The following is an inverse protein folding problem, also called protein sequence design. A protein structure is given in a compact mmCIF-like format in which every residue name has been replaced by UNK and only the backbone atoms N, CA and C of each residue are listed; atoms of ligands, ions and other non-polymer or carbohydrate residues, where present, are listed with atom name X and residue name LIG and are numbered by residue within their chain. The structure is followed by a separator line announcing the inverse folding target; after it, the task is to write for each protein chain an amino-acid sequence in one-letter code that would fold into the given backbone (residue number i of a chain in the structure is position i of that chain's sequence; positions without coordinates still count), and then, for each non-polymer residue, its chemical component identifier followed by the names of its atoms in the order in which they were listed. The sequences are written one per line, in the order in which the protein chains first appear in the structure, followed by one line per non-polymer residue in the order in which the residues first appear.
data_IF_760447317882
#
_entry.id   IF_760447317882
#
_cell.length_a   1.000
_cell.length_b   1.000
_cell.length_c   1.000
_cell.angle_alpha   90.00
_cell.angle_beta   90.00
_cell.angle_gamma   90.00
#
_symmetry.space_group_name_H-M   'P 1'
#
loop_
_entity.id
_entity.type
_entity.pdbx_description
1 polymer ?
#
# COMPACT_ATOMS: atom_id res chain seq x y z
N UNK A 1 51.31 15.03 -16.56
CA UNK A 1 50.54 15.85 -15.37
C UNK A 1 49.16 15.90 -15.44
N UNK A 2 49.30 17.10 -15.83
CA UNK A 2 47.75 17.62 -16.72
C UNK A 2 46.75 16.99 -16.96
N UNK A 3 47.26 16.03 -17.28
CA UNK A 3 45.90 15.33 -18.42
C UNK A 3 45.41 14.25 -17.26
N UNK A 4 46.30 13.68 -16.11
CA UNK A 4 45.91 12.86 -14.94
C UNK A 4 44.91 14.03 -14.21
N UNK A 5 45.22 15.24 -13.86
CA UNK A 5 44.61 15.93 -12.75
C UNK A 5 43.16 16.77 -13.62
N UNK A 6 42.99 16.27 -15.19
CA UNK A 6 41.72 16.14 -15.60
C UNK A 6 40.26 15.30 -15.54
N UNK A 7 41.13 14.12 -15.89
CA UNK A 7 40.66 12.92 -15.59
C UNK A 7 39.89 12.76 -14.18
N UNK A 8 41.04 13.03 -13.20
CA UNK A 8 40.68 13.17 -11.54
C UNK A 8 39.38 14.19 -11.16
N UNK A 9 39.48 15.26 -11.84
CA UNK A 9 38.14 16.08 -11.63
C UNK A 9 36.91 15.97 -12.34
N UNK A 10 37.11 15.33 -13.81
CA UNK A 10 36.34 14.71 -14.35
C UNK A 10 35.27 13.62 -13.98
N UNK A 11 36.08 12.99 -13.13
CA UNK A 11 35.53 11.22 -12.22
C UNK A 11 34.80 11.68 -11.39
N UNK A 12 35.34 12.92 -10.31
CA UNK A 12 34.56 13.71 -9.34
C UNK A 12 32.99 14.51 -10.13
N UNK A 13 33.42 14.83 -10.62
CA UNK A 13 32.28 16.03 -11.12
C UNK A 13 30.95 14.57 -11.47
N UNK A 14 31.37 13.17 -12.22
CA UNK A 14 30.72 12.15 -12.60
C UNK A 14 29.80 11.85 -11.05
N UNK A 15 30.66 11.63 -9.49
CA UNK A 15 30.32 10.84 -8.60
C UNK A 15 29.59 11.92 -8.14
N UNK A 16 29.91 13.34 -8.49
CA UNK A 16 28.73 14.51 -7.24
C UNK A 16 27.38 14.50 -8.67
N UNK A 17 27.31 14.58 -9.86
CA UNK A 17 26.20 14.26 -10.38
C UNK A 17 25.42 13.13 -9.94
N UNK A 18 25.62 12.00 -9.72
CA UNK A 18 25.24 10.69 -9.32
C UNK A 18 24.63 10.66 -8.06
N UNK A 19 25.45 11.48 -6.49
CA UNK A 19 24.70 11.76 -5.65
C UNK A 19 23.95 12.26 -5.75
N UNK A 20 23.52 13.90 -6.46
CA UNK A 20 23.05 15.32 -6.70
C UNK A 20 21.58 14.08 -7.28
N UNK A 21 21.41 13.09 -8.28
CA UNK A 21 20.41 12.67 -8.93
C UNK A 21 19.68 11.48 -7.95
N UNK A 22 20.40 10.62 -7.28
CA UNK A 22 19.89 9.87 -5.69
C UNK A 22 19.26 10.73 -4.50
N UNK A 23 20.00 11.69 -4.93
CA UNK A 23 18.80 12.60 -3.50
C UNK A 23 17.37 13.62 -4.35
N UNK A 24 17.56 13.57 -5.69
CA UNK A 24 16.12 14.58 -6.62
C UNK A 24 15.54 13.45 -6.49
N UNK A 25 15.90 12.06 -7.29
CA UNK A 25 14.74 11.32 -7.47
C UNK A 25 13.76 10.63 -6.65
N UNK A 26 12.41 11.52 -6.47
CA UNK A 26 11.39 10.74 -6.06
C UNK A 26 11.03 9.32 -5.62
N UNK A 27 10.91 8.40 -4.75
CA UNK A 27 10.56 6.82 -4.75
C UNK A 27 9.08 7.17 -4.30
N UNK A 28 7.98 6.62 -4.14
CA UNK A 28 7.08 6.62 -3.63
C UNK A 28 6.48 4.97 -2.91
N UNK A 29 6.65 4.52 -1.73
CA UNK A 29 6.56 3.27 -1.67
C UNK A 29 4.70 3.26 -0.80
N UNK A 30 4.58 2.22 -0.80
CA UNK A 30 3.31 1.53 -0.10
C UNK A 30 3.68 0.70 1.16
N UNK A 31 3.52 1.64 2.39
CA UNK A 31 4.11 1.01 3.64
C UNK A 31 2.93 0.64 4.69
N UNK A 32 3.11 -0.48 4.98
CA UNK A 32 2.31 -0.84 6.62
C UNK A 32 2.67 -0.87 7.46
N UNK A 33 2.54 -0.09 8.62
CA UNK A 33 3.20 0.57 9.89
C UNK A 33 2.02 0.06 10.90
N UNK A 34 3.02 -0.45 12.00
CA UNK A 34 2.48 -0.59 13.21
C UNK A 34 2.55 0.63 14.02
N UNK A 35 1.11 1.27 14.50
CA UNK A 35 1.00 2.47 14.83
C UNK A 35 1.29 3.01 16.59
N UNK A 36 1.71 1.91 16.98
CA UNK A 36 2.32 2.16 18.51
C UNK A 36 3.66 2.12 18.35
N UNK A 37 4.29 1.80 17.98
CA UNK A 37 5.90 1.66 17.76
C UNK A 37 6.33 1.99 16.36
N UNK A 38 5.67 2.61 15.69
CA UNK A 38 5.99 2.95 14.04
C UNK A 38 6.81 1.98 13.54
N UNK A 39 6.83 0.91 13.36
CA UNK A 39 7.71 -0.05 13.09
C UNK A 39 6.80 -0.44 11.71
N UNK A 40 8.20 -0.08 10.48
CA UNK A 40 7.56 -0.55 8.82
C UNK A 40 7.52 -2.15 8.98
N UNK A 41 6.29 -2.70 8.75
CA UNK A 41 5.77 -4.08 8.72
C UNK A 41 6.15 -4.26 7.10
N UNK A 42 5.79 -3.55 6.29
CA UNK A 42 6.00 -3.88 4.86
C UNK A 42 6.01 -2.21 4.03
N UNK A 43 7.26 -2.59 3.27
CA UNK A 43 7.29 -1.20 2.25
C UNK A 43 7.83 -1.60 0.97
N UNK A 44 7.00 -1.25 -0.08
CA UNK A 44 7.71 -1.53 -1.54
C UNK A 44 7.35 -0.63 -2.33
N UNK A 45 8.29 -0.55 -2.90
CA UNK A 45 7.89 0.78 -4.49
C UNK A 45 6.22 0.44 -5.34
N UNK A 46 5.97 1.67 -5.47
CA UNK A 46 4.71 1.56 -5.87
C UNK A 46 4.85 2.81 -7.05
N UNK A 47 4.11 2.68 -8.15
CA UNK A 47 3.39 3.83 -9.52
C UNK A 47 1.72 3.34 -9.08
N UNK A 48 1.50 4.31 -10.12
CA UNK A 48 0.50 4.91 -10.45
C UNK A 48 -0.39 4.11 -11.10
N UNK A 49 -1.54 3.15 -11.06
CA UNK A 49 -2.00 1.99 -11.63
C UNK A 49 -1.63 0.31 -10.42
N UNK A 50 -0.72 0.67 -9.80
CA UNK A 50 -0.51 -0.43 -9.11
C UNK A 50 -1.60 -0.64 -7.93
N UNK A 51 -2.45 -2.27 -7.55
CA UNK A 51 -3.57 -2.44 -6.75
C UNK A 51 -3.08 -3.06 -5.67
N UNK A 52 -4.04 -3.12 -4.65
CA UNK A 52 -3.47 -4.05 -3.41
C UNK A 52 -5.02 -4.08 -2.99
N UNK A 53 -4.92 -5.50 -2.19
CA UNK A 53 -6.35 -5.81 -1.71
C UNK A 53 -6.21 -5.67 -0.17
N UNK A 54 -7.24 -5.64 0.71
CA UNK A 54 -7.75 -5.89 1.43
C UNK A 54 -8.86 -6.78 2.23
N UNK A 55 -8.30 -8.18 2.91
CA UNK A 55 -10.00 -9.44 2.93
C UNK A 55 -9.47 -9.22 4.50
N UNK A 56 -10.97 -8.86 4.60
CA UNK A 56 -11.02 -9.24 6.34
C UNK A 56 -12.12 -9.81 6.53
N UNK A 57 -12.50 -10.09 7.47
CA UNK A 57 -13.77 -10.80 8.72
C UNK A 57 -14.91 -9.94 8.94
N UNK A 58 -16.20 -10.02 8.59
CA UNK A 58 -16.87 -8.40 8.71
C UNK A 58 -17.29 -8.88 10.23
N UNK A 59 -17.12 -8.01 10.57
CA UNK A 59 -17.62 -8.63 12.93
C UNK A 59 -18.37 -8.69 13.25
N UNK A 60 -19.99 -8.41 12.32
CA UNK A 60 -21.30 -8.97 12.11
C UNK A 60 -21.73 -9.82 11.70
N UNK A 61 -21.71 -10.14 9.99
CA UNK A 61 -22.20 -11.15 8.86
C UNK A 61 -20.87 -12.19 9.30
N UNK A 62 -19.97 -12.31 9.49
CA UNK A 62 -18.89 -13.28 9.88
C UNK A 62 -18.53 -13.73 8.55
N UNK A 63 -18.44 -13.33 7.16
CA UNK A 63 -18.50 -13.42 6.45
C UNK A 63 -17.27 -13.13 5.46
N UNK A 64 -16.41 -12.72 4.55
CA UNK A 64 -15.38 -12.17 4.11
C UNK A 64 -15.59 -11.15 3.17
N UNK A 65 -14.87 -9.98 3.41
CA UNK A 65 -14.84 -8.88 2.69
C UNK A 65 -13.62 -8.59 1.89
N UNK A 66 -13.70 -7.87 0.83
CA UNK A 66 -12.30 -7.46 0.34
C UNK A 66 -12.91 -6.24 -0.52
N UNK A 67 -11.78 -5.44 0.07
CA UNK A 67 -11.45 -3.93 -0.18
C UNK A 67 -10.30 -3.84 -1.29
N UNK A 68 -10.32 -3.92 -2.48
CA UNK A 68 -9.58 -3.26 -3.66
C UNK A 68 -8.98 -1.84 -4.01
N UNK A 69 -8.00 -1.51 -3.71
CA UNK A 69 -7.33 -0.31 -3.73
C UNK A 69 -6.51 -0.32 -5.12
N UNK A 70 -6.64 0.99 -5.83
CA UNK A 70 -5.33 1.20 -6.34
C UNK A 70 -4.71 2.30 -6.19
N UNK A 71 -3.48 2.89 -6.19
CA UNK A 71 -2.56 3.94 -6.41
C UNK A 71 -2.93 4.89 -7.34
N UNK A 72 -3.25 5.95 -7.42
CA UNK A 72 -3.60 6.84 -8.65
C UNK A 72 -2.21 7.66 -8.58
N UNK A 73 -2.74 8.74 -10.26
CA UNK A 73 -1.70 9.81 -10.40
C UNK A 73 -1.05 10.24 -9.89
N UNK A 74 -1.76 11.10 -8.72
CA UNK A 74 -1.08 11.36 -7.68
C UNK A 74 -0.65 10.85 -6.54
N UNK A 75 -0.64 9.72 -6.49
CA UNK A 75 -0.27 8.86 -5.31
C UNK A 75 -1.12 8.51 -4.02
N UNK A 76 -2.12 8.97 -4.37
CA UNK A 76 -3.54 8.68 -3.55
C UNK A 76 -4.11 7.35 -3.54
N UNK A 77 -3.88 6.19 -2.27
CA UNK A 77 -4.74 5.10 -2.42
C UNK A 77 -6.19 5.61 -2.37
N UNK A 78 -7.22 5.10 -3.52
CA UNK A 78 -8.12 4.91 -4.00
C UNK A 78 -9.07 3.72 -3.64
N UNK A 79 -10.00 3.17 -2.99
CA UNK A 79 -10.81 2.57 -3.16
C UNK A 79 -11.65 2.33 -4.13
N UNK A 80 -11.66 1.32 -4.93
CA UNK A 80 -12.17 1.23 -6.85
C UNK A 80 -13.21 -0.20 -6.71
N UNK A 81 -13.14 -0.75 -5.46
CA UNK A 81 -14.12 -2.45 -5.49
C UNK A 81 -14.35 -2.52 -4.25
N UNK A 82 -15.20 -2.76 -3.88
CA UNK A 82 -15.70 -3.71 -2.75
C UNK A 82 -16.24 -5.09 -2.84
N UNK A 83 -16.00 -6.10 -2.24
CA UNK A 83 -16.39 -7.52 -2.29
C UNK A 83 -17.33 -8.16 -1.36
N UNK A 84 -18.31 -8.64 -1.05
CA UNK A 84 -19.06 -9.53 0.01
C UNK A 84 -19.63 -10.89 -0.34
N UNK A 85 -19.93 -11.62 0.55
CA UNK A 85 -20.64 -12.86 -0.05
C UNK A 85 -22.23 -12.45 0.96
N UNK A 86 -22.07 -11.67 2.01
CA UNK A 86 -23.61 -11.92 2.71
C UNK A 86 -23.86 -10.14 2.60
N UNK A 87 -25.08 -9.79 2.34
CA UNK A 87 -25.91 -8.88 2.63
C UNK A 87 -26.02 -7.89 4.59
N UNK A 88 -25.23 -8.03 5.02
CA UNK A 88 -25.31 -7.96 6.59
C UNK A 88 -25.08 -6.46 6.82
N UNK A 89 -25.93 -6.51 8.15
CA UNK A 89 -25.64 -5.11 8.33
C UNK A 89 -24.35 -4.20 8.97
N UNK A 90 -24.63 -2.92 8.25
CA UNK A 90 -23.29 -2.34 7.78
C UNK A 90 -22.55 -2.32 6.52
N UNK A 91 -23.20 -3.12 5.61
CA UNK A 91 -22.87 -3.39 4.20
C UNK A 91 -23.61 -2.39 3.20
N UNK A 92 -22.92 -1.77 2.36
CA UNK A 92 -23.69 -0.77 1.41
C UNK A 92 -25.10 -1.70 0.76
N UNK A 93 -25.89 -1.38 0.77
CA UNK A 93 -27.22 -2.00 -0.49
C UNK A 93 -27.37 -0.89 -1.51
N UNK A 94 -26.28 -0.12 -1.94
CA UNK A 94 -26.25 0.95 -3.06
C UNK A 94 -25.67 1.56 -3.33
N UNK A 95 -25.33 1.73 -4.77
CA UNK A 95 -24.48 2.25 -5.45
C UNK A 95 -24.59 3.71 -5.29
N UNK A 96 -23.17 4.79 -5.04
CA UNK A 96 -23.42 6.10 -5.14
C UNK A 96 -23.02 6.41 -6.58
N UNK A 97 -23.57 7.58 -7.37
CA UNK A 97 -22.80 7.87 -8.42
C UNK A 97 -22.86 6.73 -9.64
N UNK A 98 -21.73 7.12 -10.11
CA UNK A 98 -21.08 5.83 -11.36
C UNK A 98 -21.05 4.44 -10.52
N UNK A 99 -21.35 4.37 -9.39
CA UNK A 99 -20.75 3.08 -8.66
C UNK A 99 -21.48 1.87 -9.22
N UNK A 100 -21.34 0.82 -9.49
CA UNK A 100 -22.10 -0.44 -9.82
C UNK A 100 -22.34 -1.46 -8.75
N UNK A 101 -23.63 -1.69 -8.50
CA UNK A 101 -23.76 -3.22 -7.80
C UNK A 101 -24.27 -4.08 -8.38
N UNK A 102 -23.33 -5.05 -8.54
CA UNK A 102 -22.94 -6.23 -9.44
C UNK A 102 -23.07 -7.68 -8.57
N UNK A 103 -24.22 -8.64 -8.74
CA UNK A 103 -23.60 -10.30 -8.42
C UNK A 103 -23.03 -10.79 -9.30
N UNK A 104 -21.38 -11.02 -8.65
CA UNK A 104 -20.31 -12.20 -9.96
C UNK A 104 -20.36 -12.64 -9.07
N UNK A 105 -19.59 -14.35 -9.60
CA UNK A 105 -18.71 -15.11 -9.12
C UNK A 105 -19.67 -15.85 -7.33
N UNK A 106 -20.55 -15.42 -7.43
CA UNK A 106 -21.36 -15.89 -6.11
C UNK A 106 -21.17 -14.58 -5.08
N UNK A 107 -20.52 -13.22 -5.44
CA UNK A 107 -20.38 -12.60 -4.53
C UNK A 107 -21.01 -10.81 -4.91
N UNK A 108 -21.54 -10.27 -3.92
CA UNK A 108 -21.84 -9.23 -4.24
C UNK A 108 -20.72 -8.31 -4.77
N UNK A 109 -20.82 -7.34 -5.44
CA UNK A 109 -19.32 -6.51 -5.54
C UNK A 109 -20.13 -4.94 -6.10
N UNK A 110 -19.07 -4.27 -5.33
CA UNK A 110 -18.98 -2.38 -5.76
C UNK A 110 -18.48 -2.29 -6.60
N UNK A 111 -18.30 -2.45 -7.86
CA UNK A 111 -17.57 -1.51 -8.63
C UNK A 111 -17.23 -0.08 -9.26
N UNK A 112 -16.71 0.11 -10.03
CA UNK A 112 -16.42 1.65 -10.18
C UNK A 112 -16.14 2.54 -9.10
N UNK A 113 -16.11 2.11 -7.99
CA UNK A 113 -15.92 3.20 -7.14
C UNK A 113 -14.51 4.13 -7.53
N UNK A 114 -14.87 5.31 -6.36
CA UNK A 114 -13.46 6.11 -6.71
C UNK A 114 -13.71 6.83 -5.10
N UNK A 115 -12.79 6.28 -4.46
CA UNK A 115 -13.10 6.86 -2.81
C UNK A 115 -11.64 7.33 -2.80
N UNK A 116 -11.24 8.34 -2.65
CA UNK A 116 -9.52 8.84 -2.14
C UNK A 116 -9.70 8.52 -0.62
N UNK A 117 -9.20 7.52 -0.03
CA UNK A 117 -8.96 7.09 1.45
C UNK A 117 -7.83 8.19 2.01
N UNK A 118 -8.35 8.53 3.37
CA UNK A 118 -7.33 9.63 4.14
C UNK A 118 -5.94 8.78 4.11
N UNK A 119 -4.89 9.62 4.25
CA UNK A 119 -3.53 8.88 4.24
C UNK A 119 -3.29 9.70 6.08
N UNK A 120 -2.59 8.74 6.62
CA UNK A 120 -2.67 7.23 6.21
C UNK A 120 -4.48 6.52 6.80
N UNK A 121 -4.38 5.31 6.08
CA UNK A 121 -5.79 4.50 6.30
C UNK A 121 -5.32 3.90 7.74
N UNK A 122 -6.23 4.03 8.87
CA UNK A 122 -6.09 3.14 10.03
C UNK A 122 -6.66 1.75 10.06
N UNK A 123 -6.24 0.41 10.21
CA UNK A 123 -6.84 -0.76 10.57
C UNK A 123 -6.81 -1.72 11.87
N UNK A 124 -7.78 -1.57 12.52
CA UNK A 124 -7.55 -2.50 13.75
C UNK A 124 -7.56 -3.86 13.45
N UNK A 125 -6.42 -4.25 13.62
CA UNK A 125 -6.34 -5.78 13.49
C UNK A 125 -6.35 -6.58 14.60
N UNK A 126 -6.57 -7.55 14.31
CA UNK A 126 -6.93 -8.57 15.75
C UNK A 126 -7.32 -9.64 15.33
N UNK A 127 -7.26 -10.73 16.15
CA UNK A 127 -7.86 -12.32 16.28
C UNK A 127 -9.37 -12.20 15.62
N UNK A 128 -10.13 -11.59 15.99
CA UNK A 128 -11.60 -11.87 15.81
C UNK A 128 -11.83 -11.14 14.58
N UNK A 129 -10.33 -10.39 13.48
CA UNK A 129 -10.80 -10.06 12.57
C UNK A 129 -9.23 -10.20 11.87
N UNK A 130 -9.54 -11.61 11.10
CA UNK A 130 -8.19 -12.45 10.22
C UNK A 130 -8.27 -11.07 9.01
N UNK A 131 -7.23 -10.41 9.52
CA UNK A 131 -7.14 -9.27 7.85
C UNK A 131 -5.72 -10.02 7.06
N UNK A 132 -5.64 -10.39 5.84
CA UNK A 132 -5.01 -10.75 4.84
C UNK A 132 -4.76 -9.64 3.41
N UNK A 133 -3.17 -9.07 3.83
CA UNK A 133 -2.99 -7.66 2.85
C UNK A 133 -2.17 -8.30 1.76
N UNK A 134 -3.18 -8.05 0.42
CA UNK A 134 -2.39 -9.03 -0.30
C UNK A 134 -2.21 -7.77 -1.71
N UNK A 135 -0.64 -7.55 -2.07
CA UNK A 135 0.16 -6.64 -2.99
C UNK A 135 1.25 -7.57 -3.96
N UNK A 136 0.61 -7.39 -5.65
CA UNK A 136 1.43 -7.98 -5.97
C UNK A 136 0.99 -10.11 -6.05
N UNK A 137 2.17 -10.40 -6.12
CA UNK A 137 2.17 -11.93 -6.14
C UNK A 137 2.52 -12.14 -4.17
N UNK A 138 2.01 -11.48 -3.74
CA UNK A 138 2.30 -11.68 -2.16
C UNK A 138 1.00 -11.45 -1.08
N UNK A 139 0.95 -12.02 -0.73
CA UNK A 139 0.00 -12.35 0.55
C UNK A 139 0.61 -12.70 2.06
N UNK A 140 -0.03 -11.67 3.05
CA UNK A 140 0.45 -11.86 3.95
C UNK A 140 -0.32 -11.47 4.95
N UNK A 141 -0.83 -12.56 6.06
CA UNK A 141 -1.64 -12.79 6.92
C UNK A 141 -1.00 -11.71 8.52
N UNK A 142 -1.54 -10.66 8.21
CA UNK A 142 -1.77 -9.37 9.40
C UNK A 142 -1.83 -9.18 11.05
N UNK A 143 -2.68 -10.26 10.48
CA UNK A 143 -3.65 -10.78 11.97
C UNK A 143 -2.57 -11.54 12.92
N UNK A 144 -1.93 -12.54 12.07
CA UNK A 144 -0.82 -13.68 12.53
C UNK A 144 0.05 -12.81 12.49
N UNK A 145 0.78 -11.52 12.35
CA UNK A 145 2.02 -10.62 12.37
C UNK A 145 2.17 -9.85 13.36
N UNK A 146 1.06 -9.28 13.58
CA UNK A 146 0.94 -8.07 14.45
C UNK A 146 -0.04 -8.22 15.58
N UNK A 147 -0.70 -9.64 15.95
CA UNK A 147 -1.35 -9.70 16.88
C UNK A 147 -2.82 -8.17 17.14
N UNK A 148 -2.92 -8.23 17.95
CA UNK A 148 -4.34 -7.01 18.43
C UNK A 148 -3.50 -5.48 18.22
N UNK A 149 -3.19 -5.11 17.14
CA UNK A 149 -2.57 -3.37 16.70
C UNK A 149 -3.13 -2.91 15.85
N UNK A 150 -2.97 -1.52 15.68
CA UNK A 150 -3.74 -0.44 15.03
C UNK A 150 -2.83 -0.19 14.20
N UNK A 151 -2.60 -0.46 12.67
CA UNK A 151 -2.04 -0.24 11.93
C UNK A 151 -2.08 0.54 10.82
N UNK A 152 -1.46 1.27 10.43
CA UNK A 152 -1.26 2.86 9.24
C UNK A 152 -0.88 1.83 7.97
N UNK A 153 -1.43 2.31 6.50
CA UNK A 153 -1.22 2.31 5.63
C UNK A 153 -0.97 3.72 4.83
N UNK A 154 -0.07 3.89 4.21
CA UNK A 154 0.26 5.06 3.33
C UNK A 154 1.10 4.51 2.27
N UNK A 155 0.86 6.12 1.76
CA UNK A 155 2.14 6.35 0.76
C UNK A 155 3.07 7.06 1.31
N UNK A 156 4.15 6.27 1.53
CA UNK A 156 5.32 7.67 2.05
C UNK A 156 6.30 7.61 0.72
N UNK A 157 7.04 9.14 0.80
CA UNK A 157 7.27 9.61 -0.17
C UNK A 157 9.39 9.83 0.08
N UNK A 158 9.60 9.19 -0.48
CA UNK A 158 11.24 9.39 -0.02
C UNK A 158 12.19 9.47 -0.95
N UNK A 159 13.45 9.87 -1.14
CA UNK A 159 14.11 9.97 -2.37
C UNK A 159 14.90 8.69 -2.62
N UNK A 160 15.59 8.62 -3.91
CA UNK A 160 16.36 7.24 -3.96
C UNK A 160 17.10 7.02 -3.47
N UNK A 161 18.00 7.26 -2.76
CA UNK A 161 19.00 7.21 -1.80
C UNK A 161 18.09 6.84 -0.62
N UNK A 162 17.64 7.26 0.42
CA UNK A 162 16.86 6.68 1.45
C UNK A 162 16.20 5.38 1.12
N UNK A 163 15.55 5.50 0.19
CA UNK A 163 14.63 4.14 0.08
C UNK A 163 15.90 3.09 -0.54
N UNK A 164 16.92 2.91 -1.12
CA UNK A 164 18.06 2.16 -1.55
C UNK A 164 18.69 1.94 0.20
N UNK A 165 19.19 2.96 1.23
CA UNK A 165 19.55 2.78 1.89
C UNK A 165 18.74 2.09 3.35
N UNK A 166 17.42 2.19 3.37
CA UNK A 166 15.98 1.89 4.35
C UNK A 166 15.81 0.46 4.11
N UNK A 167 16.39 -0.33 2.79
CA UNK A 167 16.43 -1.51 2.50
C UNK A 167 14.63 -2.00 2.11
N UNK A 168 14.31 -3.05 1.50
CA UNK A 168 12.95 -3.09 1.22
C UNK A 168 12.47 -4.23 2.49
N UNK A 169 12.10 -3.88 3.47
CA UNK A 169 11.43 -4.51 4.84
C UNK A 169 10.18 -5.46 4.12
N UNK A 170 10.78 -6.62 3.61
CA UNK A 170 9.83 -8.06 3.48
C UNK A 170 9.93 -8.25 4.98
N UNK A 171 8.58 -8.71 5.22
CA UNK A 171 8.72 -9.98 6.56
C UNK A 171 8.98 -10.87 5.88
N UNK A 172 9.74 -11.56 6.39
CA UNK A 172 10.18 -13.12 5.96
C UNK A 172 9.41 -14.20 6.60
N UNK A 173 8.25 -14.21 5.82
CA UNK A 173 7.36 -15.10 6.67
C UNK A 173 7.50 -16.44 6.49
#
# INVERSE_FOLDING_TARGET
MLKKKYIALFSLSIVIIIIIVLFIIPVYSLELRSFSDGEIVFSQKVQPGDKFTLKYTHSVAKTPVWEIFTIDKDYQIVLIETDFLDHGAGLPYASFGEEMFVEEDGKFKIKNMHRVMPSPIYYMVGEIREIFFSFKNMEINLSLLLGDKLLTIEIDKNNLLNYLLGGRKLING
#
